data_IF_699603229292
#
_entry.id   IF_699603229292
#
_cell.length_a   1.000
_cell.length_b   1.000
_cell.length_c   1.000
_cell.angle_alpha   90.00
_cell.angle_beta   90.00
_cell.angle_gamma   90.00
#
_symmetry.space_group_name_H-M   'P 1'
#
loop_
_entity.id
_entity.type
_entity.pdbx_description
1 polymer ?
#
# COMPACT_ATOMS: atom_id res chain seq x y z
N UNK A 1 13.60 -30.11 -3.92
CA UNK A 1 12.23 -29.09 -3.40
C UNK A 1 12.90 -27.61 -4.58
N UNK A 2 11.42 -27.68 -5.29
CA UNK A 2 11.69 -26.82 -6.51
C UNK A 2 11.22 -25.50 -5.64
N UNK A 3 12.40 -24.82 -6.05
CA UNK A 3 11.81 -23.50 -5.81
C UNK A 3 11.26 -22.82 -6.50
N UNK A 4 10.18 -22.50 -6.45
CA UNK A 4 8.86 -21.34 -7.20
C UNK A 4 9.58 -20.09 -7.58
N UNK A 5 9.73 -20.12 -8.72
CA UNK A 5 10.44 -18.92 -8.83
C UNK A 5 9.52 -17.31 -9.24
N UNK A 6 9.90 -16.54 -7.97
CA UNK A 6 9.43 -15.39 -7.89
C UNK A 6 8.45 -14.50 -8.89
N UNK A 7 9.63 -14.71 -9.94
CA UNK A 7 8.99 -14.02 -11.55
C UNK A 7 7.70 -14.64 -12.57
N UNK A 8 7.35 -16.21 -11.68
CA UNK A 8 6.32 -16.48 -12.47
C UNK A 8 5.06 -15.45 -11.76
N UNK A 9 5.20 -15.84 -10.67
CA UNK A 9 3.76 -15.33 -9.96
C UNK A 9 3.62 -14.03 -10.04
N UNK A 10 4.55 -12.83 -10.87
CA UNK A 10 4.69 -11.36 -11.02
C UNK A 10 3.76 -11.45 -12.33
N UNK A 11 4.42 -12.14 -13.15
CA UNK A 11 3.73 -12.56 -14.56
C UNK A 11 2.37 -12.59 -14.64
N UNK A 12 1.88 -13.84 -13.70
CA UNK A 12 0.75 -14.24 -13.66
C UNK A 12 -0.60 -12.66 -12.84
N UNK A 13 0.16 -12.18 -12.22
CA UNK A 13 -0.38 -11.49 -10.99
C UNK A 13 -0.67 -10.22 -12.36
N UNK A 14 0.42 -9.83 -13.16
CA UNK A 14 0.01 -8.97 -13.96
C UNK A 14 -0.91 -9.04 -15.13
N UNK A 15 -0.55 -10.61 -15.51
CA UNK A 15 -1.52 -10.96 -16.96
C UNK A 15 -3.39 -10.67 -16.05
N UNK A 16 -3.21 -10.98 -15.09
CA UNK A 16 -4.59 -11.07 -14.45
C UNK A 16 -5.32 -9.53 -14.34
N UNK A 17 -4.02 -8.70 -13.73
CA UNK A 17 -4.39 -7.34 -13.80
C UNK A 17 -4.93 -6.37 -15.63
N UNK A 18 -4.51 -7.31 -16.28
CA UNK A 18 -4.29 -6.63 -17.82
C UNK A 18 -5.33 -7.42 -18.05
N UNK A 19 -5.95 -8.09 -17.87
CA UNK A 19 -7.56 -9.14 -18.28
C UNK A 19 -9.01 -7.85 -17.34
N UNK A 20 -8.60 -7.86 -16.03
CA UNK A 20 -9.45 -7.34 -15.12
C UNK A 20 -9.41 -5.56 -15.47
N UNK A 21 -8.34 -5.35 -16.44
CA UNK A 21 -8.58 -3.77 -16.91
C UNK A 21 -9.52 -3.80 -18.09
N UNK A 22 -8.91 -5.00 -19.37
CA UNK A 22 -9.96 -5.07 -20.16
C UNK A 22 -11.35 -5.25 -19.85
N UNK A 23 -11.45 -6.09 -19.32
CA UNK A 23 -13.21 -6.55 -18.95
C UNK A 23 -13.60 -5.32 -18.54
N UNK A 24 -12.96 -4.10 -17.92
CA UNK A 24 -13.71 -2.95 -17.40
C UNK A 24 -13.74 -1.99 -18.09
N UNK A 25 -12.68 -1.99 -19.14
CA UNK A 25 -12.92 -0.90 -20.84
C UNK A 25 -14.17 -1.37 -21.41
N UNK A 26 -14.51 -2.66 -22.03
CA UNK A 26 -15.46 -3.09 -22.38
C UNK A 26 -17.14 -2.98 -21.40
N UNK A 27 -16.73 -3.05 -20.24
CA UNK A 27 -18.08 -2.58 -19.81
C UNK A 27 -18.61 -1.38 -19.81
N UNK A 28 -17.33 -0.35 -19.54
CA UNK A 28 -17.18 1.34 -19.73
C UNK A 28 -17.63 1.61 -20.97
N UNK A 29 -17.76 1.08 -22.34
CA UNK A 29 -17.64 1.16 -23.65
C UNK A 29 -19.28 0.89 -23.75
N UNK A 30 -19.91 -0.40 -22.95
CA UNK A 30 -21.22 -0.41 -23.57
C UNK A 30 -21.95 0.30 -22.56
N UNK A 31 -21.90 0.48 -21.20
CA UNK A 31 -22.64 1.64 -20.70
C UNK A 31 -22.64 2.87 -21.31
N UNK A 32 -21.48 3.32 -21.84
CA UNK A 32 -21.54 4.80 -22.77
C UNK A 32 -22.11 4.42 -23.88
N UNK A 33 -22.66 3.61 -24.33
CA UNK A 33 -23.24 3.51 -25.67
C UNK A 33 -24.78 3.18 -24.98
N UNK A 34 -24.91 2.81 -23.89
CA UNK A 34 -26.45 2.80 -23.39
C UNK A 34 -26.98 4.14 -22.92
N UNK A 35 -26.27 4.85 -22.52
CA UNK A 35 -26.49 6.27 -22.08
C UNK A 35 -26.10 6.92 -23.21
N UNK A 36 -25.77 6.68 -23.90
CA UNK A 36 -25.75 7.99 -25.42
C UNK A 36 -27.32 7.49 -26.16
N UNK A 37 -27.68 6.52 -26.42
CA UNK A 37 -28.47 5.81 -27.14
C UNK A 37 -30.19 6.01 -25.95
N UNK A 38 -29.69 6.87 -25.26
CA UNK A 38 -30.82 7.42 -23.83
C UNK A 38 -31.23 6.46 -22.90
N UNK A 39 -30.63 5.64 -23.00
CA UNK A 39 -31.15 4.31 -22.05
C UNK A 39 -31.06 5.01 -20.42
N UNK A 40 -32.30 4.66 -20.03
CA UNK A 40 -32.27 4.78 -18.31
C UNK A 40 -32.00 3.98 -17.49
N UNK A 41 -31.34 4.27 -16.15
CA UNK A 41 -30.59 3.80 -15.53
C UNK A 41 -31.82 2.85 -14.77
N UNK A 42 -31.94 2.02 -15.08
CA UNK A 42 -32.74 0.52 -14.34
C UNK A 42 -31.65 -0.36 -13.33
N UNK A 43 -33.23 -1.05 -12.31
CA UNK A 43 -32.57 -1.78 -11.21
C UNK A 43 -31.24 -2.66 -11.70
N UNK A 44 -30.90 -3.14 -12.73
CA UNK A 44 -30.02 -3.56 -12.69
C UNK A 44 -28.43 -3.01 -13.23
N UNK A 45 -28.56 -1.54 -13.43
CA UNK A 45 -27.60 -1.07 -13.30
C UNK A 45 -27.52 -0.39 -11.89
N UNK A 46 -28.69 -0.24 -11.33
CA UNK A 46 -28.37 0.62 -9.68
C UNK A 46 -27.82 -0.56 -8.88
N UNK A 47 -28.20 -2.05 -9.07
CA UNK A 47 -27.21 -3.04 -8.46
C UNK A 47 -25.61 -3.46 -9.33
N UNK A 48 -25.73 -3.28 -9.99
CA UNK A 48 -23.94 -3.35 -10.33
C UNK A 48 -22.99 -2.18 -9.96
N UNK A 49 -24.28 -0.93 -9.79
CA UNK A 49 -23.15 0.10 -9.08
C UNK A 49 -23.50 0.25 -7.91
N UNK A 50 -24.02 -0.65 -6.86
CA UNK A 50 -23.98 -0.66 -5.67
C UNK A 50 -22.57 -1.94 -5.55
N UNK A 51 -22.70 -3.12 -6.40
CA UNK A 51 -21.68 -4.15 -6.05
C UNK A 51 -20.17 -3.70 -5.75
N UNK A 52 -19.86 -2.82 -7.39
CA UNK A 52 -18.87 -1.70 -8.03
C UNK A 52 -18.18 -0.99 -6.50
N UNK A 53 -18.93 -0.47 -6.20
CA UNK A 53 -19.24 0.54 -4.31
C UNK A 53 -18.65 -0.55 -3.55
N UNK A 54 -19.57 -1.44 -3.19
CA UNK A 54 -19.08 -2.50 -2.31
C UNK A 54 -17.48 -3.15 -2.42
N UNK A 55 -17.06 -3.65 -3.61
CA UNK A 55 -15.70 -4.05 -4.32
C UNK A 55 -15.16 -2.60 -3.85
N UNK A 56 -14.97 -1.67 -3.99
CA UNK A 56 -14.37 -0.66 -4.20
C UNK A 56 -14.23 -0.33 -2.77
N UNK A 57 -14.62 -0.11 -1.60
CA UNK A 57 -14.38 -0.18 -0.39
C UNK A 57 -13.65 -0.76 0.07
N UNK A 58 -14.00 -2.35 -0.51
CA UNK A 58 -13.15 -3.67 0.48
C UNK A 58 -11.72 -2.98 -0.45
N UNK A 59 -11.48 -3.22 -1.59
CA UNK A 59 -9.97 -2.41 -2.29
C UNK A 59 -9.44 -1.80 -1.43
N UNK A 60 -9.75 -0.27 -0.64
CA UNK A 60 -9.26 0.51 -0.48
C UNK A 60 -9.61 -0.05 1.24
N UNK A 61 -9.80 -0.47 1.89
CA UNK A 61 -9.72 -0.90 3.17
C UNK A 61 -8.40 -2.30 3.28
N UNK A 62 -8.31 -3.21 2.10
CA UNK A 62 -6.94 -3.94 1.92
C UNK A 62 -5.93 -2.72 1.73
N UNK A 63 -6.30 -2.03 0.85
CA UNK A 63 -4.92 -1.22 0.97
C UNK A 63 -4.46 -0.22 1.55
N UNK A 64 -5.31 0.67 2.61
CA UNK A 64 -5.18 0.95 3.57
C UNK A 64 -4.14 0.13 4.53
N UNK A 65 -4.59 -1.04 4.80
CA UNK A 65 -4.31 -1.86 6.14
C UNK A 65 -2.19 -2.49 5.38
N UNK A 66 -2.39 -2.52 3.97
CA UNK A 66 -1.28 -2.99 3.29
C UNK A 66 -0.74 -1.72 3.57
N UNK A 67 -0.66 -0.72 3.60
CA UNK A 67 -0.16 0.70 3.56
C UNK A 67 0.17 1.31 4.74
N UNK A 68 -0.50 0.24 6.24
CA UNK A 68 -0.24 1.30 7.68
C UNK A 68 0.96 -0.62 8.21
N UNK A 69 1.23 -1.52 7.25
CA UNK A 69 2.03 -2.64 7.47
C UNK A 69 3.17 -2.36 7.15
N UNK A 70 3.20 -2.00 5.93
CA UNK A 70 4.59 -1.23 4.93
C UNK A 70 4.91 -0.36 6.03
N UNK A 71 4.09 1.00 6.68
CA UNK A 71 5.16 2.02 7.58
C UNK A 71 5.47 1.36 8.66
N UNK A 72 4.56 0.04 9.31
CA UNK A 72 5.47 -0.46 10.70
C UNK A 72 6.25 -0.92 10.16
N UNK A 73 6.51 -1.78 9.28
CA UNK A 73 7.97 -2.28 8.34
C UNK A 73 9.56 -1.57 8.39
N UNK A 74 8.49 0.16 7.77
CA UNK A 74 9.61 0.84 7.44
C UNK A 74 10.04 1.44 8.84
N UNK A 75 9.58 1.77 9.69
CA UNK A 75 9.54 2.15 11.49
C UNK A 75 10.82 0.87 11.94
N UNK A 76 10.62 -0.28 11.59
CA UNK A 76 11.07 -1.65 12.52
C UNK A 76 12.73 -1.37 11.64
N UNK A 77 12.63 -1.09 10.03
CA UNK A 77 13.86 -0.83 9.53
C UNK A 77 14.76 0.41 9.55
N UNK A 78 13.96 1.39 10.47
CA UNK A 78 14.51 2.62 10.71
C UNK A 78 14.91 2.35 12.11
N UNK A 79 14.52 2.04 12.72
CA UNK A 79 14.96 1.76 14.42
C UNK A 79 16.08 0.53 14.58
N UNK A 80 16.48 -0.50 13.67
CA UNK A 80 17.49 -0.96 13.64
C UNK A 80 18.64 -0.42 12.53
N UNK A 81 18.18 0.45 12.06
CA UNK A 81 19.36 1.40 11.80
C UNK A 81 19.57 2.03 12.55
N UNK A 82 18.85 2.94 13.33
CA UNK A 82 19.21 3.64 14.60
C UNK A 82 19.86 3.00 15.58
N UNK A 83 19.44 1.48 15.73
CA UNK A 83 20.46 0.87 16.79
C UNK A 83 22.06 0.40 16.64
N UNK A 84 22.06 0.27 15.42
CA UNK A 84 23.40 0.32 14.36
C UNK A 84 24.06 1.27 14.61
N UNK A 85 24.24 2.56 14.58
CA UNK A 85 24.46 3.77 14.11
C UNK A 85 24.92 4.15 16.19
N UNK A 86 24.00 3.61 16.93
CA UNK A 86 24.47 4.10 18.09
C UNK A 86 25.44 3.06 18.48
N UNK A 87 25.33 1.55 18.12
CA UNK A 87 26.68 1.01 18.57
C UNK A 87 27.73 0.92 17.88
N UNK A 88 27.85 1.47 16.24
CA UNK A 88 29.07 2.49 16.09
C UNK A 88 29.89 3.61 16.87
N UNK A 89 28.63 4.58 17.17
CA UNK A 89 29.09 5.41 17.73
C UNK A 89 29.72 4.97 19.36
N UNK A 90 28.88 3.57 20.40
CA UNK A 90 29.97 3.42 21.03
C UNK A 90 31.01 3.12 20.64
N UNK A 91 31.24 2.33 19.74
CA UNK A 91 32.97 1.62 19.07
C UNK A 91 33.92 2.85 18.36
N UNK A 92 32.97 4.09 18.09
CA UNK A 92 33.71 4.85 17.59
C UNK A 92 34.82 5.78 18.57
N UNK A 93 35.82 5.14 19.35
CA UNK A 93 36.33 5.84 20.16
C UNK A 93 36.82 7.34 19.74
N UNK A 94 36.80 7.81 19.33
CA UNK A 94 37.90 9.42 18.60
C UNK A 94 37.17 9.81 17.33
N UNK A 95 36.23 10.83 17.81
CA UNK A 95 35.78 11.75 17.04
C UNK A 95 34.27 11.59 15.63
N UNK A 96 34.28 10.26 15.34
CA UNK A 96 33.36 9.69 14.36
C UNK A 96 31.97 9.69 15.40
N UNK A 97 31.44 9.24 16.58
CA UNK A 97 30.63 9.09 17.25
C UNK A 97 29.41 10.02 17.11
N UNK A 98 29.81 10.88 17.19
CA UNK A 98 28.95 12.20 16.95
C UNK A 98 28.10 12.18 15.56
N UNK A 99 28.74 11.70 14.38
CA UNK A 99 28.12 11.85 13.07
C UNK A 99 27.14 10.24 13.36
N UNK A 100 27.82 9.36 14.38
CA UNK A 100 26.80 8.24 14.14
C UNK A 100 25.66 8.73 15.16
N UNK A 101 25.60 9.10 16.22
CA UNK A 101 24.55 9.52 16.99
C UNK A 101 23.58 10.82 16.33
N UNK A 102 23.98 11.32 15.82
CA UNK A 102 23.80 12.42 14.90
C UNK A 102 22.47 11.23 13.81
N UNK A 103 22.83 10.22 12.84
CA UNK A 103 22.76 9.49 11.87
C UNK A 103 21.27 8.66 12.62
N UNK A 104 21.62 8.02 13.75
CA UNK A 104 20.85 7.30 14.50
C UNK A 104 19.53 8.02 15.27
N UNK A 105 19.75 9.51 15.66
CA UNK A 105 18.76 10.60 15.68
C UNK A 105 17.56 10.65 14.95
N UNK A 106 18.23 10.78 13.34
CA UNK A 106 17.23 11.06 12.17
C UNK A 106 16.79 9.50 12.11
N UNK A 107 17.49 8.67 12.06
CA UNK A 107 16.56 7.37 11.91
C UNK A 107 15.50 7.26 12.86
N UNK A 108 15.36 7.54 14.25
CA UNK A 108 14.91 7.55 14.83
C UNK A 108 13.33 8.20 15.11
N UNK A 109 13.85 9.71 14.53
CA UNK A 109 12.87 10.47 13.82
C UNK A 109 12.12 10.09 12.87
N UNK A 110 12.55 9.26 11.49
CA UNK A 110 11.99 8.82 10.48
C UNK A 110 11.10 7.43 10.66
N UNK A 111 11.67 6.85 12.19
CA UNK A 111 10.59 5.87 12.22
C UNK A 111 9.53 6.74 13.39
N UNK A 112 9.38 7.76 13.86
CA UNK A 112 8.49 8.11 14.33
C UNK A 112 7.04 8.63 14.00
N UNK A 113 7.95 9.17 12.72
CA UNK A 113 7.00 9.54 11.04
C UNK A 113 6.20 8.78 10.84
N UNK A 114 7.07 6.98 10.78
CA UNK A 114 5.91 5.97 9.86
C UNK A 114 5.38 5.07 11.01
N UNK A 115 5.29 5.58 12.25
CA UNK A 115 4.54 5.17 13.36
C UNK A 115 3.45 5.61 12.97
N UNK A 116 3.75 7.22 12.81
CA UNK A 116 2.22 8.48 12.98
C UNK A 116 1.29 8.07 11.71
N UNK A 117 1.97 7.23 10.45
CA UNK A 117 1.48 7.56 9.44
C UNK A 117 0.88 5.87 9.24
N UNK A 118 1.15 5.20 10.04
CA UNK A 118 0.66 3.88 10.31
C UNK A 118 -0.79 3.92 11.07
N UNK A 119 -0.50 4.51 12.26
CA UNK A 119 -1.82 4.69 12.84
C UNK A 119 -2.58 5.49 11.96
N UNK A 120 -2.79 6.33 10.86
CA UNK A 120 -3.17 7.54 9.88
C UNK A 120 -3.90 6.62 9.00
N UNK A 121 -3.11 5.34 8.87
CA UNK A 121 -3.53 4.83 7.90
C UNK A 121 -4.65 3.62 8.28
N UNK A 122 -4.41 2.94 9.43
CA UNK A 122 -5.55 1.91 10.56
C UNK A 122 -6.56 2.65 10.78
N UNK A 123 -6.65 4.59 11.16
CA UNK A 123 -7.64 4.90 11.52
C UNK A 123 -8.60 5.30 9.90
N UNK A 124 -8.17 5.31 8.96
CA UNK A 124 -9.02 5.03 7.83
C UNK A 124 -10.13 4.33 7.40
N UNK A 125 -9.65 2.96 7.93
CA UNK A 125 -9.97 1.83 8.32
C UNK A 125 -11.27 1.45 9.46
N UNK A 126 -10.90 2.13 9.99
CA UNK A 126 -11.70 2.20 11.40
C UNK A 126 -13.25 3.62 11.16
N UNK A 127 -12.86 4.11 10.74
CA UNK A 127 -13.85 5.58 10.54
C UNK A 127 -15.14 5.96 9.34
N UNK A 128 -15.49 4.29 9.32
CA UNK A 128 -16.45 4.34 8.54
C UNK A 128 -17.52 3.50 8.56
#
# INVERSE_FOLDING_TARGET
>A
MTATEPGASSRDAAAARAEAARRRADELQQRRAELASGARSDAETAERARQHAEESLQRAMRAHRAAAERHLDASAAHRRAAAAHEQAAMLAGNGSGDAHQDAAQEHRAAADVHDAAAIVQSEREETR
#
